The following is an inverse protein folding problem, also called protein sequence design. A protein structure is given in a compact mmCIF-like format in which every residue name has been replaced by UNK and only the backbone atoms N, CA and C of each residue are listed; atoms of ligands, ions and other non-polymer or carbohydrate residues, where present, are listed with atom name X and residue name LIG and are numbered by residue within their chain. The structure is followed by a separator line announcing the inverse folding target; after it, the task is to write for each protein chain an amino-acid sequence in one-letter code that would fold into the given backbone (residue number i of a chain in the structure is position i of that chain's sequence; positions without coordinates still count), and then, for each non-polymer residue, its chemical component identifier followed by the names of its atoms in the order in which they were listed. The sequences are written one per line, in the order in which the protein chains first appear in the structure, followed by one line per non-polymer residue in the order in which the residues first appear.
data_IF_451404908796
#
_entry.id   IF_451404908796
#
_cell.length_a   1.000
_cell.length_b   1.000
_cell.length_c   1.000
_cell.angle_alpha   90.00
_cell.angle_beta   90.00
_cell.angle_gamma   90.00
#
_symmetry.space_group_name_H-M   'P 1'
#
loop_
_entity.id
_entity.type
_entity.pdbx_description
1 polymer ?
#
# COMPACT_ATOMS: atom_id res chain seq x y z
N UNK A 1 -26.45 -23.43 18.08
CA UNK A 1 -25.86 -23.16 16.82
C UNK A 1 -24.30 -22.64 16.75
N UNK A 2 -23.90 -21.58 17.89
CA UNK A 2 -22.73 -21.80 18.68
C UNK A 2 -21.78 -22.73 19.45
N UNK A 3 -22.90 -23.51 20.14
CA UNK A 3 -22.92 -24.62 20.96
C UNK A 3 -22.75 -25.79 20.40
N UNK A 4 -23.79 -26.24 19.32
CA UNK A 4 -23.66 -27.41 18.39
C UNK A 4 -22.32 -27.43 17.25
N UNK A 5 -22.13 -25.82 17.02
CA UNK A 5 -20.44 -26.03 16.13
C UNK A 5 -19.56 -26.59 16.98
N UNK A 6 -19.75 -26.51 18.33
CA UNK A 6 -18.55 -26.87 19.23
C UNK A 6 -18.55 -28.33 19.48
N UNK A 7 -19.55 -28.81 19.70
CA UNK A 7 -20.04 -30.02 19.85
C UNK A 7 -19.67 -30.77 18.57
N UNK A 8 -19.83 -30.64 17.82
CA UNK A 8 -19.57 -31.15 16.32
C UNK A 8 -18.20 -31.06 15.91
N UNK A 9 -17.72 -29.90 16.50
CA UNK A 9 -16.12 -30.32 15.96
C UNK A 9 -15.45 -31.25 16.75
N UNK A 10 -15.54 -31.28 18.72
CA UNK A 10 -15.44 -32.17 19.56
C UNK A 10 -15.77 -34.05 18.44
N UNK A 11 -16.97 -33.92 17.96
CA UNK A 11 -16.89 -35.37 17.68
C UNK A 11 -16.46 -35.40 16.20
N UNK A 12 -15.59 -34.84 15.67
CA UNK A 12 -14.82 -34.60 14.13
C UNK A 12 -13.82 -34.75 15.02
N UNK A 13 -13.45 -34.19 15.87
CA UNK A 13 -11.94 -34.80 16.31
C UNK A 13 -11.73 -36.52 16.92
N UNK A 14 -12.81 -36.87 17.26
CA UNK A 14 -12.70 -38.50 17.58
C UNK A 14 -13.09 -39.20 16.13
N UNK A 15 -14.12 -38.78 15.33
CA UNK A 15 -14.61 -39.31 13.99
C UNK A 15 -14.26 -38.82 13.20
N UNK A 16 -13.16 -38.26 12.54
CA UNK A 16 -12.60 -37.79 11.43
C UNK A 16 -13.24 -38.31 9.98
N UNK A 17 -13.84 -39.21 10.17
CA UNK A 17 -14.25 -40.15 8.56
C UNK A 17 -15.91 -39.73 8.65
N UNK A 18 -16.54 -39.49 9.05
CA UNK A 18 -17.72 -39.28 9.34
C UNK A 18 -18.22 -38.35 8.34
N UNK A 19 -19.04 -38.31 7.01
CA UNK A 19 -19.14 -37.91 6.17
C UNK A 19 -20.60 -36.44 6.42
N UNK A 20 -21.26 -37.43 6.91
CA UNK A 20 -22.69 -36.73 7.20
C UNK A 20 -22.28 -35.28 8.68
N UNK A 21 -21.48 -36.01 9.34
CA UNK A 21 -21.64 -35.03 10.45
C UNK A 21 -20.70 -33.78 9.66
N UNK A 22 -19.34 -33.85 9.12
CA UNK A 22 -18.60 -33.10 7.98
C UNK A 22 -19.62 -32.14 7.69
N UNK A 23 -20.74 -32.59 6.70
CA UNK A 23 -21.49 -31.82 6.06
C UNK A 23 -22.28 -30.84 7.05
N UNK A 24 -22.77 -31.39 7.85
CA UNK A 24 -23.80 -30.96 9.36
C UNK A 24 -22.99 -30.01 9.70
N UNK A 25 -21.71 -30.01 9.81
CA UNK A 25 -20.79 -29.15 10.79
C UNK A 25 -20.73 -27.89 9.96
N UNK A 26 -20.44 -28.08 8.77
CA UNK A 26 -20.72 -26.89 7.84
C UNK A 26 -21.45 -26.43 7.25
N UNK A 27 -22.46 -26.77 7.24
CA UNK A 27 -24.31 -26.44 7.52
C UNK A 27 -24.02 -25.46 8.57
N UNK A 28 -23.89 -25.65 9.62
CA UNK A 28 -24.51 -25.17 10.65
C UNK A 28 -23.87 -23.42 10.68
N UNK A 29 -22.11 -23.82 10.53
CA UNK A 29 -20.83 -22.74 10.05
C UNK A 29 -22.08 -21.83 9.34
N UNK A 30 -22.33 -22.47 8.06
CA UNK A 30 -22.51 -21.80 6.93
C UNK A 30 -23.79 -20.39 7.75
N UNK A 31 -25.15 -21.31 7.97
CA UNK A 31 -26.37 -20.51 9.00
C UNK A 31 -25.77 -19.69 9.86
N UNK A 32 -25.03 -19.57 10.69
CA UNK A 32 -24.28 -18.44 11.74
C UNK A 32 -23.57 -17.41 10.78
N UNK A 33 -22.57 -17.67 10.10
CA UNK A 33 -22.67 -16.76 9.07
C UNK A 33 -23.34 -15.50 8.44
N UNK A 34 -24.95 -16.61 7.91
CA UNK A 34 -25.63 -15.67 7.56
C UNK A 34 -26.81 -14.95 8.08
N UNK A 35 -26.84 -15.47 9.29
CA UNK A 35 -27.46 -14.65 10.62
C UNK A 35 -26.64 -13.76 10.83
N UNK A 36 -25.15 -13.70 11.14
CA UNK A 36 -24.57 -12.74 11.32
C UNK A 36 -24.37 -11.36 10.65
N UNK A 37 -24.58 -11.99 8.87
CA UNK A 37 -24.80 -11.24 7.82
C UNK A 37 -26.07 -9.87 7.78
N UNK A 38 -27.02 -10.72 8.46
CA UNK A 38 -28.36 -10.10 8.71
C UNK A 38 -28.49 -9.20 10.12
N UNK A 39 -27.96 -9.82 10.86
CA UNK A 39 -27.77 -9.11 12.43
C UNK A 39 -26.89 -7.60 12.13
N UNK A 40 -25.61 -7.71 11.12
CA UNK A 40 -25.05 -6.61 10.96
C UNK A 40 -26.11 -5.55 10.18
N UNK A 41 -26.97 -6.33 9.63
CA UNK A 41 -27.78 -4.75 8.96
C UNK A 41 -28.79 -4.53 9.90
N UNK A 42 -29.12 -5.20 10.96
CA UNK A 42 -30.31 -4.61 11.59
C UNK A 42 -30.39 -4.08 12.45
N UNK A 43 -29.05 -4.82 13.44
CA UNK A 43 -28.95 -3.80 14.15
C UNK A 43 -26.99 -4.35 14.59
N UNK A 44 -26.41 -3.23 14.59
CA UNK A 44 -24.81 -3.20 14.95
C UNK A 44 -24.31 -3.60 15.94
N UNK A 45 -24.59 -2.58 17.08
CA UNK A 45 -24.65 -2.34 18.03
C UNK A 45 -24.86 -4.18 19.03
N UNK A 46 -25.49 -4.87 18.31
CA UNK A 46 -26.02 -6.20 18.96
C UNK A 46 -25.28 -6.94 18.42
N UNK A 47 -24.97 -6.73 17.08
CA UNK A 47 -24.16 -7.67 16.22
C UNK A 47 -22.58 -7.81 16.87
N UNK A 48 -21.79 -6.15 17.25
CA UNK A 48 -20.74 -6.24 17.70
C UNK A 48 -20.09 -6.34 19.61
N UNK A 49 -21.52 -6.73 20.22
CA UNK A 49 -21.87 -7.30 21.50
C UNK A 49 -21.29 -8.67 21.27
N UNK A 50 -22.47 -9.19 20.49
CA UNK A 50 -22.22 -10.66 20.14
C UNK A 50 -20.92 -11.30 19.57
N UNK A 51 -20.17 -10.82 18.92
CA UNK A 51 -18.86 -11.04 18.10
C UNK A 51 -17.74 -11.00 19.68
N UNK A 52 -17.83 -9.83 20.62
CA UNK A 52 -16.98 -9.54 21.64
C UNK A 52 -17.51 -10.75 22.54
N UNK A 53 -18.61 -11.44 22.59
CA UNK A 53 -19.38 -12.16 23.90
C UNK A 53 -18.94 -13.26 23.73
N UNK A 54 -18.80 -13.70 22.53
CA UNK A 54 -18.75 -15.34 21.94
C UNK A 54 -17.15 -15.40 20.94
N UNK A 55 -16.03 -14.36 21.18
CA UNK A 55 -14.98 -14.38 20.92
C UNK A 55 -14.77 -14.56 19.30
N UNK A 56 -15.74 -14.42 18.21
CA UNK A 56 -16.02 -14.70 16.75
C UNK A 56 -14.83 -13.33 16.57
N UNK A 57 -13.97 -13.97 14.82
CA UNK A 57 -13.88 -12.57 14.28
C UNK A 57 -15.01 -12.94 13.04
N UNK A 58 -15.95 -11.57 12.54
CA UNK A 58 -16.64 -11.72 11.38
C UNK A 58 -15.63 -11.48 10.17
N UNK A 59 -15.64 -12.45 8.66
CA UNK A 59 -14.96 -12.09 7.91
C UNK A 59 -16.44 -11.87 6.73
N UNK A 60 -16.54 -10.92 6.15
CA UNK A 60 -17.54 -10.98 5.12
C UNK A 60 -17.03 -12.04 4.36
N UNK A 61 -18.12 -12.22 3.20
CA UNK A 61 -18.19 -13.34 2.31
C UNK A 61 -17.30 -12.62 0.67
N UNK A 62 -16.22 -13.10 0.31
CA UNK A 62 -15.63 -12.43 -0.69
C UNK A 62 -16.15 -12.14 -1.97
N UNK A 63 -16.28 -10.97 -2.45
CA UNK A 63 -17.53 -10.89 -4.04
C UNK A 63 -16.85 -11.95 -4.86
N UNK A 64 -16.17 -12.23 -5.57
CA UNK A 64 -15.21 -12.85 -6.28
C UNK A 64 -14.07 -13.70 -6.50
N UNK A 65 -13.76 -14.34 -7.22
CA UNK A 65 -13.94 -15.94 -7.55
C UNK A 65 -14.13 -17.06 -6.24
N UNK A 66 -14.65 -18.01 -5.89
CA UNK A 66 -14.52 -19.07 -5.01
C UNK A 66 -13.67 -20.19 -5.47
N UNK A 67 -13.54 -20.21 -6.95
CA UNK A 67 -12.75 -21.38 -7.07
C UNK A 67 -11.28 -21.25 -7.86
N UNK A 68 -10.67 -21.36 -7.64
CA UNK A 68 -8.96 -20.73 -8.20
C UNK A 68 -8.55 -22.28 -9.25
N UNK A 69 -9.17 -21.80 -10.76
CA UNK A 69 -8.07 -22.97 -11.14
C UNK A 69 -6.76 -22.81 -11.52
N UNK A 70 -6.45 -24.03 -12.36
CA UNK A 70 -4.74 -23.74 -12.45
C UNK A 70 -4.61 -22.42 -13.49
N UNK A 71 -5.37 -22.17 -14.51
CA UNK A 71 -5.13 -21.58 -15.26
C UNK A 71 -4.74 -19.88 -14.70
N UNK A 72 -5.95 -19.58 -13.65
CA UNK A 72 -5.99 -18.58 -13.08
C UNK A 72 -4.75 -18.65 -11.65
N UNK A 73 -4.60 -19.27 -11.32
CA UNK A 73 -2.94 -19.43 -9.98
C UNK A 73 -1.67 -18.98 -11.61
N UNK A 74 -1.86 -20.02 -12.80
CA UNK A 74 -0.68 -19.20 -13.82
C UNK A 74 -1.03 -18.00 -14.30
N UNK A 75 -2.29 -17.59 -14.29
CA UNK A 75 -2.15 -16.04 -14.67
C UNK A 75 -1.33 -14.72 -13.67
N UNK A 76 -2.06 -15.20 -12.15
CA UNK A 76 -1.52 -14.18 -10.87
C UNK A 76 -0.12 -14.37 -11.29
N UNK A 77 0.37 -15.40 -10.82
CA UNK A 77 1.91 -15.94 -10.76
C UNK A 77 2.55 -14.71 -12.06
N UNK A 78 2.06 -14.90 -13.28
CA UNK A 78 2.59 -14.44 -14.42
C UNK A 78 2.30 -12.94 -13.95
N UNK A 79 1.50 -12.34 -13.64
CA UNK A 79 0.86 -10.56 -13.13
C UNK A 79 2.01 -10.20 -12.14
N UNK A 80 2.03 -11.20 -11.10
CA UNK A 80 3.06 -10.69 -10.19
C UNK A 80 4.29 -10.62 -10.71
N UNK A 81 5.05 -11.05 -11.17
CA UNK A 81 5.90 -11.07 -12.14
C UNK A 81 6.42 -10.17 -12.87
N UNK A 82 5.61 -9.91 -14.08
CA UNK A 82 5.39 -8.71 -15.07
C UNK A 82 5.24 -7.55 -14.12
N UNK A 83 4.73 -7.29 -12.97
CA UNK A 83 4.33 -6.29 -11.92
C UNK A 83 5.70 -5.73 -11.03
N UNK A 84 6.59 -6.74 -10.95
CA UNK A 84 7.82 -6.88 -10.22
C UNK A 84 8.99 -6.33 -11.36
N UNK A 85 8.97 -6.60 -12.93
CA UNK A 85 9.88 -5.99 -13.83
C UNK A 85 9.16 -4.77 -14.01
N UNK A 86 7.99 -4.37 -13.79
CA UNK A 86 7.79 -2.74 -14.01
C UNK A 86 7.95 -1.72 -13.01
N UNK A 87 7.62 -2.42 -11.91
CA UNK A 87 8.34 -1.74 -10.79
C UNK A 87 9.72 -1.16 -10.43
N UNK A 88 10.64 -2.92 -10.99
CA UNK A 88 12.12 -2.62 -10.94
C UNK A 88 12.74 -1.38 -11.81
N UNK A 89 11.96 -1.06 -13.18
CA UNK A 89 12.32 -0.44 -14.29
C UNK A 89 11.57 1.12 -13.82
N UNK A 90 10.39 1.29 -13.07
CA UNK A 90 10.01 2.10 -12.57
C UNK A 90 11.57 2.91 -11.61
N UNK A 91 11.81 2.34 -10.86
CA UNK A 91 12.44 2.42 -9.79
C UNK A 91 13.85 2.72 -10.46
N UNK A 92 14.02 1.98 -11.44
CA UNK A 92 15.49 2.49 -11.84
C UNK A 92 15.50 3.99 -12.44
N UNK A 93 14.10 4.06 -13.01
CA UNK A 93 13.48 5.44 -14.15
C UNK A 93 13.87 6.53 -12.92
N UNK A 94 13.35 6.12 -11.81
CA UNK A 94 13.33 6.85 -10.80
C UNK A 94 14.64 7.84 -10.21
N UNK A 95 15.43 6.79 -9.86
CA UNK A 95 16.78 6.79 -9.47
C UNK A 95 17.78 7.57 -10.59
N UNK A 96 17.49 7.61 -12.03
CA UNK A 96 18.15 8.35 -13.10
C UNK A 96 17.35 9.93 -12.66
N UNK A 97 16.17 9.60 -12.72
CA UNK A 97 15.34 11.38 -12.37
C UNK A 97 15.79 11.98 -11.38
N UNK A 98 16.26 11.19 -10.35
CA UNK A 98 16.64 12.13 -9.49
C UNK A 98 17.48 12.94 -8.96
N UNK A 99 19.01 12.05 -10.50
CA UNK A 99 19.89 12.37 -10.59
C UNK A 99 20.03 13.83 -11.10
N UNK A 100 19.01 13.93 -11.85
CA UNK A 100 19.25 14.83 -12.74
C UNK A 100 18.26 16.34 -12.01
N UNK A 101 17.26 15.94 -10.96
CA UNK A 101 16.93 17.45 -10.30
C UNK A 101 17.97 18.04 -9.61
N UNK A 102 19.34 17.86 -9.61
CA UNK A 102 19.89 18.60 -9.08
C UNK A 102 20.09 19.72 -10.31
N UNK A 103 20.39 19.31 -11.33
CA UNK A 103 20.49 20.30 -13.09
C UNK A 103 19.67 21.16 -13.05
N UNK A 104 18.50 20.26 -12.79
CA UNK A 104 16.97 21.24 -12.91
C UNK A 104 16.55 22.25 -12.38
N UNK A 105 17.33 22.26 -11.16
CA UNK A 105 16.76 23.12 -10.38
C UNK A 105 17.84 24.27 -10.39
N UNK A 106 19.25 23.96 -10.66
CA UNK A 106 20.48 24.99 -10.93
C UNK A 106 19.81 25.94 -12.42
N UNK A 107 19.27 25.12 -13.19
CA UNK A 107 18.94 25.81 -14.33
C UNK A 107 17.82 26.83 -14.24
N UNK A 108 16.95 25.78 -13.74
CA UNK A 108 15.48 26.59 -13.14
C UNK A 108 16.19 28.27 -12.47
N UNK A 109 17.10 27.99 -11.64
CA UNK A 109 17.41 29.27 -10.61
C UNK A 109 17.85 30.10 -11.45
N UNK A 110 18.07 29.74 -12.52
CA UNK A 110 19.36 30.63 -13.86
C UNK A 110 18.42 31.28 -14.35
N UNK A 111 17.35 30.29 -14.82
CA UNK A 111 16.08 31.09 -15.75
C UNK A 111 15.51 31.87 -15.35
N UNK A 112 14.82 31.45 -14.08
CA UNK A 112 14.20 32.46 -12.93
C UNK A 112 14.98 34.17 -13.06
N UNK A 113 15.91 33.85 -12.88
CA UNK A 113 16.55 35.18 -12.79
C UNK A 113 17.08 35.96 -13.72
N UNK A 114 17.10 35.08 -15.07
CA UNK A 114 17.25 35.64 -15.94
C UNK A 114 15.98 36.39 -16.39
N UNK A 115 14.64 35.76 -16.62
CA UNK A 115 12.94 36.03 -16.60
C UNK A 115 13.25 37.68 -16.30
N UNK A 116 13.26 37.32 -14.91
CA UNK A 116 13.31 38.65 -13.82
C UNK A 116 13.90 39.75 -14.39
N UNK A 117 15.26 39.49 -14.77
CA UNK A 117 16.39 40.65 -15.39
C UNK A 117 15.34 41.55 -16.42
N UNK A 118 14.64 40.65 -17.70
CA UNK A 118 14.31 40.93 -18.97
C UNK A 118 13.03 41.38 -18.37
N UNK A 119 12.28 41.26 -17.94
CA UNK A 119 10.96 41.82 -17.14
C UNK A 119 11.17 43.16 -16.65
N UNK A 120 12.19 43.26 -16.10
CA UNK A 120 12.72 44.60 -15.63
C UNK A 120 13.18 45.46 -16.60
N UNK A 121 13.91 45.33 -17.62
CA UNK A 121 14.38 45.72 -18.63
C UNK A 121 13.12 46.29 -19.83
N UNK A 122 12.15 45.17 -19.65
CA UNK A 122 11.04 45.73 -20.66
C UNK A 122 9.94 46.59 -20.20
N UNK A 123 10.37 46.76 -18.68
CA UNK A 123 9.40 47.95 -18.01
C UNK A 123 8.25 47.17 -17.57
N UNK A 124 7.64 45.99 -17.16
CA UNK A 124 7.04 45.44 -16.78
C UNK A 124 7.09 44.94 -15.20
N UNK A 125 6.07 44.97 -14.32
CA UNK A 125 5.74 44.46 -13.30
C UNK A 125 6.56 43.27 -13.55
N UNK A 126 7.12 42.56 -12.16
CA UNK A 126 8.23 40.82 -12.46
C UNK A 126 7.20 40.50 -11.94
N UNK A 127 6.80 39.43 -12.68
CA UNK A 127 5.93 37.87 -12.64
C UNK A 127 6.72 37.07 -11.25
N UNK A 128 8.16 37.29 -11.52
CA UNK A 128 9.04 35.81 -10.47
C UNK A 128 9.52 37.08 -9.55
N UNK A 129 9.11 36.65 -8.00
CA UNK A 129 9.73 36.94 -6.85
C UNK A 129 10.76 36.54 -6.40
N UNK A 130 11.47 37.47 -5.75
CA UNK A 130 13.03 36.93 -5.45
C UNK A 130 12.93 35.81 -4.84
N UNK A 131 11.90 35.76 -3.57
CA UNK A 131 11.52 34.35 -2.98
C UNK A 131 11.68 33.46 -3.87
N UNK A 132 10.73 33.20 -5.07
CA UNK A 132 10.74 31.83 -5.96
C UNK A 132 12.30 31.73 -6.39
N UNK A 133 13.14 32.82 -6.49
CA UNK A 133 14.52 32.11 -6.56
C UNK A 133 15.08 31.64 -5.79
N UNK A 134 15.18 32.05 -4.64
CA UNK A 134 15.80 31.99 -3.18
C UNK A 134 15.66 30.06 -2.99
N UNK A 135 14.11 30.02 -3.08
CA UNK A 135 13.09 28.73 -2.88
C UNK A 135 13.86 27.87 -4.51
N UNK A 136 14.42 27.88 -5.08
CA UNK A 136 15.07 27.07 -6.34
C UNK A 136 16.22 26.95 -5.79
N UNK A 137 16.90 28.11 -5.35
CA UNK A 137 18.66 27.84 -5.31
C UNK A 137 18.76 27.02 -4.32
N UNK A 138 17.49 27.32 -2.96
CA UNK A 138 17.15 26.12 -1.74
C UNK A 138 17.39 24.89 -1.91
N UNK A 139 16.17 24.36 -2.60
CA UNK A 139 15.77 23.21 -3.41
C UNK A 139 17.35 22.67 -4.02
N UNK A 140 17.97 23.29 -4.73
CA UNK A 140 19.10 22.91 -5.76
C UNK A 140 20.49 22.06 -4.54
N UNK A 141 20.37 23.08 -3.51
CA UNK A 141 21.40 22.59 -2.39
C UNK A 141 21.16 21.66 -1.20
N UNK A 142 19.90 21.14 -0.83
CA UNK A 142 18.92 20.23 -0.40
C UNK A 142 19.27 19.16 -1.04
N UNK A 143 18.90 18.71 -2.42
CA UNK A 143 19.19 17.66 -3.91
C UNK A 143 20.75 17.81 -3.57
N UNK A 144 22.23 18.51 -3.24
CA UNK A 144 22.99 18.53 -3.64
C UNK A 144 23.95 17.75 -2.13
N UNK A 145 23.22 18.38 -1.11
CA UNK A 145 23.41 17.63 0.26
C UNK A 145 23.02 16.18 0.45
N UNK A 146 21.76 15.87 0.03
CA UNK A 146 21.15 14.53 0.07
C UNK A 146 22.40 13.94 -1.13
N UNK A 147 22.84 14.40 -2.01
CA UNK A 147 23.58 13.17 -3.19
C UNK A 147 25.14 13.13 -2.54
N UNK A 148 25.76 14.25 -2.47
CA UNK A 148 26.86 14.23 -2.07
C UNK A 148 27.64 13.61 -0.43
N UNK A 149 26.53 14.38 0.23
CA UNK A 149 27.38 14.32 1.59
C UNK A 149 26.84 13.16 2.65
N UNK A 150 25.56 12.97 2.10
CA UNK A 150 24.96 11.65 3.05
C UNK A 150 25.80 10.32 2.82
N UNK A 151 25.89 10.05 1.55
CA UNK A 151 26.70 9.00 1.09
C UNK A 151 28.28 8.86 1.46
N UNK A 152 28.77 10.11 2.09
CA UNK A 152 30.33 10.18 2.09
C UNK A 152 30.21 9.60 3.71
N UNK A 153 29.13 10.34 4.30
CA UNK A 153 29.04 10.07 5.93
C UNK A 153 28.55 8.19 6.14
N UNK A 154 27.86 8.08 5.60
CA UNK A 154 27.55 6.81 6.25
C UNK A 154 28.68 5.76 5.25
N UNK A 155 29.93 5.41 4.51
CA UNK A 155 30.60 4.79 3.89
C UNK A 155 31.84 5.33 5.21
N UNK A 156 31.96 6.38 5.94
CA UNK A 156 33.21 6.62 7.07
C UNK A 156 32.78 6.23 8.02
N UNK A 157 31.63 5.52 8.12
CA UNK A 157 31.18 4.81 9.25
C UNK A 157 31.51 3.66 9.16
N UNK A 158 31.43 2.61 8.20
CA UNK A 158 31.70 1.76 7.67
C UNK A 158 33.35 0.96 7.63
N UNK A 159 34.16 2.22 7.47
CA UNK A 159 35.60 1.81 7.70
C UNK A 159 36.29 2.13 9.22
N UNK A 160 35.37 2.05 9.87
CA UNK A 160 36.23 2.04 11.41
C UNK A 160 36.22 0.90 12.44
N UNK A 161 35.54 -0.44 12.15
CA UNK A 161 35.72 -1.81 12.90
C UNK A 161 36.93 -2.63 11.79
#
# INVERSE_FOLDING_TARGET
MTNDIHQLQEYLTEHPKNPKMKVKLLETIAKRRKMLRYLRQWDYRRFEWILEKLNLVYKPLPELPHHITRKDSLRRLTEKYCNELVQEKLDIYKKELEKLQKDFYIEKAEKLAFIREEEIACGLQPSVSEEDIADAKQKAREYIYIYIYIPIYYNLETIQV
#
